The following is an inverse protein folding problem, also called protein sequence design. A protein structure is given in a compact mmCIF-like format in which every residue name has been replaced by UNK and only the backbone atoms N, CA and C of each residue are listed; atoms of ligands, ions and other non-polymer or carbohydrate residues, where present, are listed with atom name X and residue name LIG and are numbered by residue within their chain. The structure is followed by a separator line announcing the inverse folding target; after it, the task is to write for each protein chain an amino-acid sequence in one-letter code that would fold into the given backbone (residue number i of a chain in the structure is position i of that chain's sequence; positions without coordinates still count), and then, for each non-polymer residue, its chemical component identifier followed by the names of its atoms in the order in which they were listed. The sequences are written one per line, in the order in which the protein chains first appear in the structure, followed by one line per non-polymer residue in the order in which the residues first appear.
data_IF_716476151703
#
_entry.id   IF_716476151703
#
_cell.length_a   1.000
_cell.length_b   1.000
_cell.length_c   1.000
_cell.angle_alpha   90.00
_cell.angle_beta   90.00
_cell.angle_gamma   90.00
#
_symmetry.space_group_name_H-M   'P 1'
#
loop_
_entity.id
_entity.type
_entity.pdbx_description
1 polymer ?
#
# COMPACT_ATOMS: atom_id res chain seq x y z
N UNK A 1 -29.45 -36.73 -16.28
CA UNK A 1 -28.66 -35.89 -16.84
C UNK A 1 -28.94 -34.24 -17.10
N UNK A 2 -29.84 -33.34 -16.59
CA UNK A 2 -29.74 -32.00 -15.68
C UNK A 2 -28.75 -31.97 -14.69
N UNK A 3 -28.82 -32.66 -13.23
CA UNK A 3 -28.19 -32.31 -11.98
C UNK A 3 -26.71 -32.42 -12.21
N UNK A 4 -26.50 -33.40 -13.09
CA UNK A 4 -25.33 -33.64 -13.23
C UNK A 4 -24.42 -32.90 -14.04
N UNK A 5 -24.87 -31.80 -15.25
CA UNK A 5 -24.24 -30.71 -15.54
C UNK A 5 -24.26 -29.69 -14.53
N UNK A 6 -25.06 -28.92 -14.09
CA UNK A 6 -25.05 -28.19 -12.87
C UNK A 6 -23.91 -28.10 -11.75
N UNK A 7 -24.04 -29.97 -11.41
CA UNK A 7 -22.86 -30.02 -10.96
C UNK A 7 -21.64 -29.96 -10.88
N UNK A 8 -21.37 -29.98 -12.20
CA UNK A 8 -19.74 -29.94 -12.96
C UNK A 8 -19.78 -28.28 -12.86
N UNK A 9 -21.01 -27.64 -13.35
CA UNK A 9 -20.93 -26.05 -13.64
C UNK A 9 -20.38 -25.50 -12.13
N UNK A 10 -21.17 -25.63 -11.34
CA UNK A 10 -20.84 -25.52 -9.84
C UNK A 10 -19.37 -26.11 -9.43
N UNK A 11 -18.50 -26.84 -10.18
CA UNK A 11 -17.22 -27.30 -9.54
C UNK A 11 -16.28 -26.52 -10.06
N UNK A 12 -16.67 -26.12 -11.63
CA UNK A 12 -15.68 -25.55 -11.94
C UNK A 12 -15.69 -23.74 -11.83
N UNK A 13 -17.12 -23.39 -11.48
CA UNK A 13 -16.97 -22.00 -11.34
C UNK A 13 -16.64 -21.65 -9.84
N UNK A 14 -16.38 -22.71 -9.01
CA UNK A 14 -15.41 -22.71 -7.50
C UNK A 14 -14.01 -23.04 -8.15
N UNK A 15 -13.76 -23.79 -8.74
CA UNK A 15 -12.29 -23.63 -9.05
C UNK A 15 -11.57 -22.47 -9.55
N UNK A 16 -12.76 -21.85 -10.97
CA UNK A 16 -12.24 -20.16 -10.77
C UNK A 16 -12.48 -18.87 -9.76
N UNK A 17 -13.11 -19.41 -8.87
CA UNK A 17 -12.99 -18.29 -7.59
C UNK A 17 -12.09 -18.64 -6.72
N UNK A 18 -11.74 -19.56 -6.50
CA UNK A 18 -10.20 -20.01 -5.89
C UNK A 18 -9.19 -19.44 -6.52
N UNK A 19 -9.21 -19.61 -8.08
CA UNK A 19 -7.52 -19.35 -8.81
C UNK A 19 -7.83 -17.54 -8.78
N UNK A 20 -8.75 -17.03 -8.67
CA UNK A 20 -9.32 -15.89 -8.47
C UNK A 20 -8.55 -15.39 -7.33
N UNK A 21 -9.16 -16.07 -6.20
CA UNK A 21 -8.38 -15.54 -4.51
C UNK A 21 -7.11 -15.81 -4.99
N UNK A 22 -6.49 -16.92 -5.07
CA UNK A 22 -4.81 -17.09 -5.29
C UNK A 22 -4.02 -15.97 -6.02
N UNK A 23 -4.70 -15.54 -7.32
CA UNK A 23 -4.23 -14.69 -8.14
C UNK A 23 -4.27 -13.17 -7.72
N UNK A 24 -5.66 -12.80 -6.83
CA UNK A 24 -5.47 -11.66 -5.55
C UNK A 24 -4.40 -11.47 -4.86
N UNK A 25 -4.39 -12.55 -4.21
CA UNK A 25 -3.09 -12.51 -3.17
C UNK A 25 -2.18 -12.64 -3.44
N UNK A 26 -1.56 -13.08 -4.89
CA UNK A 26 0.09 -12.86 -5.28
C UNK A 26 -0.31 -11.32 -5.49
N UNK A 27 -1.20 -10.91 -6.21
CA UNK A 27 -1.42 -9.33 -6.84
C UNK A 27 -0.95 -8.17 -5.36
N UNK A 28 -1.68 -8.90 -4.27
CA UNK A 28 -1.72 -8.34 -3.13
C UNK A 28 -0.26 -8.15 -2.37
N UNK A 29 0.67 -9.63 -2.75
CA UNK A 29 2.00 -9.50 -2.13
C UNK A 29 2.85 -8.74 -3.11
N UNK A 30 2.26 -8.60 -4.07
CA UNK A 30 3.50 -7.64 -5.37
C UNK A 30 3.01 -6.61 -4.72
N UNK A 31 1.74 -5.87 -4.28
CA UNK A 31 1.83 -4.40 -4.17
C UNK A 31 2.53 -4.23 -2.73
N UNK A 32 1.94 -5.03 -1.86
CA UNK A 32 2.93 -5.08 -0.52
C UNK A 32 4.29 -5.11 -0.39
N UNK A 33 5.12 -5.91 -1.38
CA UNK A 33 6.24 -5.88 -1.49
C UNK A 33 6.60 -4.38 -2.05
N UNK A 34 6.06 -3.62 -2.96
CA UNK A 34 6.50 -2.53 -3.44
C UNK A 34 6.24 -1.21 -2.45
N UNK A 35 4.93 -1.47 -1.77
CA UNK A 35 4.73 -0.34 -0.85
C UNK A 35 5.73 -0.55 0.68
N UNK A 36 6.01 -1.68 0.96
CA UNK A 36 6.84 -1.85 1.91
C UNK A 36 5.77 -2.13 3.12
N UNK A 37 5.69 -3.56 2.92
CA UNK A 37 4.77 -3.83 4.53
C UNK A 37 5.43 -3.51 5.55
N UNK A 38 4.62 -2.94 6.72
CA UNK A 38 5.41 -2.88 8.12
C UNK A 38 5.77 -4.29 8.26
N UNK A 39 6.93 -4.67 8.42
CA UNK A 39 7.40 -5.64 9.21
C UNK A 39 7.28 -5.62 10.68
N UNK A 40 7.45 -6.75 11.58
CA UNK A 40 7.25 -6.59 13.03
C UNK A 40 8.60 -6.13 13.36
N UNK A 41 9.91 -6.20 13.01
CA UNK A 41 10.85 -5.34 13.09
C UNK A 41 10.80 -3.62 12.73
N UNK A 42 9.86 -2.90 12.29
CA UNK A 42 9.57 -2.09 11.62
C UNK A 42 9.18 -1.38 12.72
N UNK A 43 8.26 -2.37 13.54
CA UNK A 43 6.74 -2.06 14.29
C UNK A 43 8.10 -1.84 15.50
N UNK A 44 8.62 -2.81 16.13
CA UNK A 44 9.50 -2.79 17.19
C UNK A 44 10.78 -1.49 17.41
N UNK A 45 11.22 -1.42 15.93
CA UNK A 45 11.80 0.08 15.71
C UNK A 45 11.42 1.43 16.12
N UNK A 46 10.18 1.79 15.83
CA UNK A 46 9.45 2.34 16.18
C UNK A 46 8.96 2.87 17.79
N UNK A 47 8.93 1.52 18.53
CA UNK A 47 8.66 1.77 19.90
C UNK A 47 9.54 1.80 20.51
N UNK A 48 11.07 1.40 20.18
CA UNK A 48 12.10 1.73 20.73
C UNK A 48 12.84 3.15 20.72
N UNK A 49 12.05 4.04 19.48
CA UNK A 49 12.22 5.03 18.97
C UNK A 49 11.44 6.22 19.84
N UNK A 50 10.45 5.99 19.95
CA UNK A 50 9.48 6.31 21.11
C UNK A 50 9.88 6.27 22.42
N UNK A 51 10.53 5.62 23.22
CA UNK A 51 11.05 4.97 24.24
C UNK A 51 12.44 5.69 24.68
N UNK A 52 13.16 6.15 23.24
CA UNK A 52 14.65 7.15 23.64
C UNK A 52 14.23 8.22 23.65
N UNK A 53 13.07 8.51 22.97
CA UNK A 53 12.49 9.85 22.85
C UNK A 53 12.01 10.46 24.54
N UNK A 54 11.36 9.53 25.04
CA UNK A 54 10.82 9.76 25.75
C UNK A 54 11.76 9.85 26.81
N UNK A 55 12.52 8.96 27.09
CA UNK A 55 13.88 9.08 27.66
C UNK A 55 14.60 10.17 27.97
N UNK A 56 14.79 11.01 26.72
CA UNK A 56 15.61 12.01 26.07
C UNK A 56 15.09 13.39 27.02
N UNK A 57 13.85 13.57 26.97
CA UNK A 57 13.08 14.50 27.40
C UNK A 57 13.10 14.26 29.00
N UNK A 58 12.83 13.08 29.63
CA UNK A 58 12.95 12.50 30.92
C UNK A 58 14.48 13.03 31.74
N UNK A 59 15.56 12.68 30.69
CA UNK A 59 16.78 12.64 31.23
C UNK A 59 16.83 14.66 31.32
N UNK A 60 16.59 14.92 30.32
CA UNK A 60 16.44 16.69 29.86
C UNK A 60 15.84 17.40 31.49
N UNK A 61 14.64 16.89 31.91
CA UNK A 61 14.18 17.43 33.17
C UNK A 61 14.60 17.58 34.24
N UNK A 62 15.75 16.32 34.18
CA UNK A 62 16.64 16.06 35.47
C UNK A 62 17.66 17.28 35.18
N UNK A 63 18.35 17.20 34.40
CA UNK A 63 19.71 17.73 34.02
C UNK A 63 19.76 19.29 33.87
N UNK A 64 19.56 19.73 34.93
CA UNK A 64 19.38 21.15 34.86
C UNK A 64 20.74 21.87 34.28
N UNK A 65 20.35 23.03 33.71
CA UNK A 65 21.76 23.58 32.67
C UNK A 65 21.83 24.04 31.56
N UNK A 66 23.51 23.52 31.11
CA UNK A 66 22.97 24.02 29.50
C UNK A 66 22.96 22.24 28.78
N UNK A 67 23.10 21.52 29.52
CA UNK A 67 23.10 20.18 28.78
C UNK A 67 21.04 20.06 28.59
N UNK A 68 20.37 20.56 29.51
CA UNK A 68 18.97 20.60 29.11
C UNK A 68 18.50 20.78 27.36
N UNK A 69 19.62 22.55 27.31
CA UNK A 69 19.10 22.74 25.42
C UNK A 69 19.58 21.91 24.64
N UNK A 70 20.59 21.79 25.16
CA UNK A 70 21.71 20.67 23.53
C UNK A 70 20.92 19.19 23.72
N UNK A 71 20.27 18.42 24.95
CA UNK A 71 19.39 17.33 24.46
C UNK A 71 18.03 17.22 23.97
N UNK A 72 17.08 18.50 24.27
CA UNK A 72 16.20 19.12 23.57
C UNK A 72 16.22 19.19 21.96
N UNK A 73 17.62 20.17 21.73
CA UNK A 73 17.60 20.36 20.51
C UNK A 73 18.03 19.16 19.36
N UNK A 74 19.21 18.38 20.32
CA UNK A 74 19.53 17.00 19.62
C UNK A 74 18.26 15.84 19.19
N UNK A 75 16.98 15.87 20.42
CA UNK A 75 15.85 15.12 20.49
C UNK A 75 15.16 15.90 19.44
N UNK A 76 14.53 17.16 18.73
CA UNK A 76 14.23 17.63 17.79
C UNK A 76 14.82 17.35 16.62
N UNK A 77 16.18 17.56 16.43
CA UNK A 77 17.20 17.10 15.20
C UNK A 77 16.75 15.46 14.75
N UNK A 78 16.46 14.54 15.70
CA UNK A 78 16.61 13.23 15.61
C UNK A 78 14.77 12.78 15.20
N UNK A 79 14.54 13.56 15.86
CA UNK A 79 12.69 13.39 14.84
C UNK A 79 12.71 14.07 13.37
N UNK A 80 13.14 15.14 13.39
CA UNK A 80 13.34 15.65 12.11
C UNK A 80 13.94 15.21 11.13
N UNK A 81 14.92 13.89 11.11
CA UNK A 81 15.65 12.95 10.52
C UNK A 81 14.95 11.89 10.09
N UNK A 82 14.11 11.39 11.32
CA UNK A 82 12.83 10.13 11.51
C UNK A 82 11.87 10.99 10.21
N UNK A 83 11.41 12.30 10.44
CA UNK A 83 9.93 12.38 9.49
C UNK A 83 11.04 12.98 8.03
N UNK A 84 12.32 12.97 7.60
CA UNK A 84 12.77 13.51 6.36
C UNK A 84 12.98 11.24 5.97
N UNK A 85 13.06 10.67 6.58
CA UNK A 85 12.99 9.13 6.51
C UNK A 85 12.18 8.68 6.25
N UNK A 86 11.12 8.82 6.75
CA UNK A 86 9.53 8.02 6.52
C UNK A 86 9.51 9.23 5.14
N UNK A 87 9.14 10.38 4.75
CA UNK A 87 9.15 10.60 3.59
C UNK A 87 9.76 10.31 2.54
N UNK A 88 11.13 9.96 2.58
CA UNK A 88 11.81 9.15 1.48
C UNK A 88 11.35 7.52 0.67
N UNK A 89 11.12 7.48 2.18
CA UNK A 89 10.09 5.66 2.05
C UNK A 89 8.82 5.94 1.32
N UNK A 90 8.00 7.11 1.87
CA UNK A 90 6.80 7.10 1.11
C UNK A 90 6.46 7.59 -0.59
N UNK A 91 7.94 8.18 -1.20
CA UNK A 91 7.80 8.69 -2.52
C UNK A 91 7.82 7.63 -3.54
N UNK A 92 8.32 6.25 -3.06
CA UNK A 92 8.61 4.85 -3.70
C UNK A 92 6.70 4.49 -3.97
N UNK A 93 6.24 4.14 -2.80
CA UNK A 93 4.95 3.84 -2.39
C UNK A 93 4.00 4.75 -3.23
N UNK A 94 3.96 6.14 -3.05
CA UNK A 94 3.38 7.16 -3.87
C UNK A 94 3.19 7.17 -5.44
N UNK A 95 4.87 6.72 -6.16
CA UNK A 95 5.06 6.89 -7.80
C UNK A 95 4.34 5.71 -8.18
N UNK A 96 4.50 4.40 -7.40
CA UNK A 96 3.76 3.20 -7.65
C UNK A 96 2.46 3.28 -7.37
N UNK A 97 1.81 3.57 -6.76
CA UNK A 97 0.07 4.34 -6.42
C UNK A 97 0.35 4.94 -7.80
N UNK A 98 0.51 5.98 -8.03
CA UNK A 98 0.46 6.60 -9.70
C UNK A 98 0.61 5.79 -10.82
N UNK A 99 0.97 5.07 -10.93
CA UNK A 99 1.63 4.30 -12.19
C UNK A 99 0.68 3.11 -12.13
N UNK A 100 0.04 2.63 -11.07
CA UNK A 100 -0.99 1.62 -11.16
C UNK A 100 -2.69 2.87 -11.64
N UNK A 101 -2.53 3.69 -10.82
CA UNK A 101 -3.77 4.28 -11.63
C UNK A 101 -3.90 4.74 -12.55
N UNK A 102 -2.81 5.23 -13.48
CA UNK A 102 -2.60 5.47 -14.72
C UNK A 102 -2.88 4.35 -15.85
N UNK A 103 -1.94 3.34 -15.15
CA UNK A 103 -2.23 1.77 -16.43
C UNK A 103 -4.04 1.86 -16.38
N UNK A 104 -4.54 1.56 -14.71
CA UNK A 104 -6.24 1.33 -14.92
C UNK A 104 -6.83 2.37 -15.74
N UNK A 105 -6.10 3.86 -15.62
CA UNK A 105 -7.15 4.46 -16.36
C UNK A 105 -7.55 4.45 -17.65
N UNK A 106 -5.56 4.88 -18.22
CA UNK A 106 -5.23 3.95 -19.87
C UNK A 106 -5.99 2.63 -20.44
N UNK A 107 -6.38 1.74 -19.40
CA UNK A 107 -6.75 0.59 -19.90
C UNK A 107 -8.38 0.71 -19.38
N UNK A 108 -9.27 1.31 -18.82
CA UNK A 108 -10.56 1.75 -18.67
C UNK A 108 -10.82 2.89 -20.14
N UNK A 109 -10.22 3.52 -20.16
CA UNK A 109 -10.77 4.40 -21.23
C UNK A 109 -10.56 3.69 -22.77
N UNK A 110 -9.36 2.83 -22.94
CA UNK A 110 -9.17 1.89 -24.46
C UNK A 110 -11.02 0.99 -24.32
N UNK A 111 -11.19 0.27 -22.72
CA UNK A 111 -12.35 -0.73 -22.81
C UNK A 111 -13.67 0.03 -23.35
N UNK A 112 -13.86 1.45 -22.89
CA UNK A 112 -14.92 2.39 -23.20
C UNK A 112 -15.16 2.90 -24.58
N UNK A 113 -14.08 2.98 -25.42
CA UNK A 113 -13.59 3.26 -26.64
C UNK A 113 -14.09 1.54 -27.49
N UNK A 114 -13.96 0.61 -27.18
CA UNK A 114 -14.35 -0.12 -27.66
C UNK A 114 -15.52 -0.66 -27.44
N UNK A 115 -16.41 -0.33 -26.43
CA UNK A 115 -18.16 -0.43 -26.38
C UNK A 115 -18.35 0.67 -27.07
N UNK A 116 -17.58 2.03 -27.38
CA UNK A 116 -18.59 3.90 -27.97
C UNK A 116 -18.22 2.79 -29.54
N UNK A 117 -17.67 1.64 -29.67
CA UNK A 117 -17.29 1.40 -31.36
C UNK A 117 -18.50 0.42 -31.88
N UNK A 118 -18.75 -0.55 -30.59
CA UNK A 118 -19.68 -1.47 -30.88
C UNK A 118 -21.15 -0.61 -30.29
N UNK A 119 -21.15 0.17 -29.73
CA UNK A 119 -22.65 0.46 -29.75
C UNK A 119 -22.98 1.42 -30.97
N UNK A 120 -21.97 2.40 -31.39
CA UNK A 120 -21.94 3.11 -32.97
C UNK A 120 -22.32 1.77 -33.87
N UNK A 121 -21.97 0.72 -34.30
CA UNK A 121 -21.97 -0.58 -35.09
C UNK A 121 -23.30 -1.22 -34.84
N UNK A 122 -24.06 -1.19 -34.05
CA UNK A 122 -25.47 -1.89 -33.76
C UNK A 122 -26.58 -0.18 -34.46
N UNK A 123 -26.36 1.13 -33.48
CA UNK A 123 -27.14 2.15 -34.16
C UNK A 123 -26.97 2.29 -35.79
N UNK A 124 -26.31 1.79 -36.75
CA UNK A 124 -25.95 2.06 -37.71
C UNK A 124 -26.75 0.76 -38.33
N UNK A 125 -27.26 -0.01 -37.48
CA UNK A 125 -27.46 -1.59 -38.39
C UNK A 125 -29.25 -1.52 -38.25
N UNK A 126 -29.59 -0.85 -37.68
CA UNK A 126 -30.82 -0.16 -37.53
C UNK A 126 -31.37 0.48 -38.02
#
# INVERSE_FOLDING_TARGET
MHQDKTEAELEDLKEQLENFKKEKERIRNIIGRIGGIPSLNTRLFNVIFFIILISCFAVSMFASGKLELLMIDLAIAMVSLKIMYIIHQNAKVNHFQLWILSSIEWRLNEALTEMQKITRKTDMQE
#
